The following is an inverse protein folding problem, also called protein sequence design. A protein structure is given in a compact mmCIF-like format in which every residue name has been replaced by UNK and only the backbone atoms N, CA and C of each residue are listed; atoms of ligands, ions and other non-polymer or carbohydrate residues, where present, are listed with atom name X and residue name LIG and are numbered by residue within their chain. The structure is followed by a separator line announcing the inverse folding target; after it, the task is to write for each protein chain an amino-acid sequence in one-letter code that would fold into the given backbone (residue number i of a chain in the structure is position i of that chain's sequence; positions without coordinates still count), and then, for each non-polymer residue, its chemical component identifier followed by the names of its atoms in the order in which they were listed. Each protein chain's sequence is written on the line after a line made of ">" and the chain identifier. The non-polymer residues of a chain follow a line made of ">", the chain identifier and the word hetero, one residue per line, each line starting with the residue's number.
data_IF_690946096988
#
_entry.id   IF_690946096988
#
_cell.length_a   1.000
_cell.length_b   1.000
_cell.length_c   1.000
_cell.angle_alpha   90.00
_cell.angle_beta   90.00
_cell.angle_gamma   90.00
#
_symmetry.space_group_name_H-M   'P 1'
#
loop_
_entity.id
_entity.type
_entity.pdbx_description
1 polymer ?
#
# COMPACT_ATOMS: atom_id res chain seq x y z
N UNK A 1 -11.18 -13.99 -42.25
CA UNK A 1 -10.32 -13.50 -41.32
C UNK A 1 -10.54 -12.86 -40.81
N UNK A 2 -11.35 -13.25 -38.98
CA UNK A 2 -12.12 -12.79 -38.24
C UNK A 2 -11.10 -11.61 -37.17
N UNK A 3 -11.66 -9.84 -36.85
CA UNK A 3 -10.59 -9.75 -36.50
C UNK A 3 -11.03 -9.93 -35.04
N UNK A 4 -9.93 -10.45 -34.01
CA UNK A 4 -10.40 -10.36 -32.52
C UNK A 4 -10.10 -9.24 -31.88
N UNK A 5 -11.32 -8.63 -31.68
CA UNK A 5 -11.12 -8.01 -30.95
C UNK A 5 -10.56 -7.66 -29.55
N UNK A 6 -9.71 -7.65 -28.86
CA UNK A 6 -9.50 -8.07 -27.71
C UNK A 6 -10.20 -7.26 -26.14
N UNK A 7 -10.85 -7.75 -25.75
CA UNK A 7 -11.60 -7.70 -24.69
C UNK A 7 -10.90 -6.55 -24.09
N UNK A 8 -11.67 -5.31 -23.95
CA UNK A 8 -10.94 -3.89 -23.19
C UNK A 8 -10.42 -4.57 -21.53
N UNK A 9 -9.59 -4.30 -21.12
CA UNK A 9 -9.17 -4.34 -20.05
C UNK A 9 -10.61 -3.77 -19.00
N UNK A 10 -10.37 -4.47 -17.37
CA UNK A 10 -11.59 -3.84 -16.47
C UNK A 10 -11.10 -2.46 -16.08
N UNK A 11 -11.46 -1.46 -16.21
CA UNK A 11 -11.16 -0.46 -15.36
C UNK A 11 -12.51 0.19 -15.19
N UNK A 12 -12.15 0.63 -13.86
CA UNK A 12 -13.47 1.33 -12.68
C UNK A 12 -13.37 2.80 -12.77
N UNK A 13 -13.38 3.87 -12.82
CA UNK A 13 -13.37 5.00 -12.25
C UNK A 13 -14.91 5.39 -11.73
N UNK A 14 -14.29 6.45 -10.79
CA UNK A 14 -15.60 6.45 -9.85
C UNK A 14 -15.07 8.23 -9.49
N UNK A 15 -16.02 8.95 -9.66
CA UNK A 15 -16.21 10.61 -9.40
C UNK A 15 -17.44 11.06 -8.70
N UNK A 16 -16.65 11.60 -7.70
CA UNK A 16 -17.86 11.61 -6.63
C UNK A 16 -17.11 13.27 -6.55
N UNK A 17 -18.79 13.70 -6.15
CA UNK A 17 -18.76 15.47 -5.39
C UNK A 17 -19.29 15.54 -4.22
N UNK A 18 -18.22 16.32 -3.39
CA UNK A 18 -18.77 16.67 -1.35
C UNK A 18 -18.44 18.13 -1.43
N UNK A 19 -18.77 18.63 -0.22
CA UNK A 19 -18.59 19.60 0.77
C UNK A 19 -16.96 19.29 1.74
N UNK A 20 -16.06 20.01 2.00
CA UNK A 20 -15.10 20.20 2.96
C UNK A 20 -15.84 19.99 4.13
N UNK A 21 -17.03 21.21 4.66
CA UNK A 21 -17.61 21.55 5.56
C UNK A 21 -18.84 19.96 6.23
N UNK A 22 -19.13 19.55 5.05
CA UNK A 22 -20.06 18.55 5.11
C UNK A 22 -19.79 17.82 6.42
N UNK A 23 -20.11 17.72 7.58
CA UNK A 23 -20.43 16.59 8.83
C UNK A 23 -20.17 14.70 7.96
N UNK A 24 -20.78 14.81 6.93
CA UNK A 24 -20.77 13.20 5.82
C UNK A 24 -19.50 13.30 5.09
N UNK A 25 -18.99 14.40 5.09
CA UNK A 25 -17.79 13.88 4.11
C UNK A 25 -16.48 13.07 4.51
N UNK A 26 -16.35 11.94 4.08
CA UNK A 26 -15.14 11.00 3.87
C UNK A 26 -14.06 11.29 3.21
N UNK A 27 -13.59 12.05 2.93
CA UNK A 27 -12.37 12.57 2.16
C UNK A 27 -11.25 12.16 3.17
N UNK A 28 -11.31 13.22 4.34
CA UNK A 28 -10.49 12.91 5.24
C UNK A 28 -9.87 11.09 5.43
N UNK A 29 -11.30 10.54 5.56
CA UNK A 29 -11.07 8.37 5.56
C UNK A 29 -10.38 8.38 4.52
N UNK A 30 -10.36 8.74 3.21
CA UNK A 30 -10.08 8.22 2.16
C UNK A 30 -8.80 8.62 1.76
N UNK A 31 -8.42 9.70 2.24
CA UNK A 31 -6.85 10.06 2.60
C UNK A 31 -6.10 8.83 3.55
N UNK A 32 -6.66 8.90 5.08
CA UNK A 32 -6.08 8.09 5.74
C UNK A 32 -6.13 6.68 5.38
N UNK A 33 -7.30 6.36 4.41
CA UNK A 33 -7.03 4.70 4.58
C UNK A 33 -6.21 3.79 3.74
N UNK A 34 -6.08 5.04 2.88
CA UNK A 34 -4.69 4.93 1.59
C UNK A 34 -3.28 4.79 1.87
N UNK A 35 -2.72 3.95 2.26
CA UNK A 35 -1.45 3.89 3.51
C UNK A 35 -0.12 4.21 2.89
N UNK A 36 -0.17 3.87 1.00
CA UNK A 36 0.99 3.42 0.36
C UNK A 36 1.01 4.59 -0.56
N UNK A 37 1.62 5.78 -0.43
CA UNK A 37 1.88 6.99 -1.62
C UNK A 37 3.25 6.78 -2.32
N UNK A 38 3.08 6.99 -3.89
CA UNK A 38 4.56 6.94 -4.04
C UNK A 38 4.34 8.24 -4.93
N UNK A 39 3.53 9.26 -5.45
CA UNK A 39 3.61 10.47 -5.69
C UNK A 39 2.12 11.18 -5.36
N UNK A 40 2.70 12.45 -5.40
CA UNK A 40 1.47 13.59 -4.60
C UNK A 40 1.98 14.43 -5.57
N UNK A 41 1.03 15.23 -6.48
CA UNK A 41 1.11 15.87 -7.38
C UNK A 41 0.13 17.13 -7.18
N UNK A 42 0.20 18.46 -7.40
CA UNK A 42 -0.70 19.14 -7.07
C UNK A 42 -0.73 20.47 -8.34
N UNK A 43 -1.72 20.76 -8.84
CA UNK A 43 -1.90 21.93 -9.69
C UNK A 43 -2.68 22.92 -9.46
N UNK A 44 -2.00 24.40 -9.23
CA UNK A 44 -2.86 25.54 -8.66
C UNK A 44 -2.77 26.44 -10.69
N UNK A 45 -3.74 26.51 -10.69
CA UNK A 45 -4.35 27.37 -11.95
C UNK A 45 -3.53 28.88 -11.62
N UNK A 46 -3.23 29.46 -12.50
CA UNK A 46 -2.73 30.99 -12.06
C UNK A 46 -1.99 31.47 -11.19
N UNK A 47 -0.79 30.71 -10.39
CA UNK A 47 -0.22 30.46 -9.43
C UNK A 47 1.40 30.93 -10.06
N UNK A 48 1.66 32.43 -10.60
CA UNK A 48 2.94 32.50 -10.90
C UNK A 48 3.69 32.33 -9.46
N UNK A 49 3.67 32.35 -8.20
CA UNK A 49 4.47 32.25 -6.95
C UNK A 49 3.92 31.31 -5.72
N UNK A 50 4.52 30.67 -5.73
CA UNK A 50 4.06 29.30 -4.18
C UNK A 50 3.89 30.15 -3.24
N UNK A 51 2.71 30.43 -2.38
CA UNK A 51 2.86 30.80 -0.99
C UNK A 51 3.87 30.36 -0.15
N UNK A 52 4.48 30.77 0.87
CA UNK A 52 5.52 30.48 1.69
C UNK A 52 5.03 29.36 2.25
N UNK A 53 4.04 29.25 3.09
CA UNK A 53 3.56 28.28 3.96
C UNK A 53 3.70 26.90 2.97
N UNK A 54 2.89 26.88 1.99
CA UNK A 54 2.39 25.98 1.22
C UNK A 54 4.01 25.42 0.60
N UNK A 55 5.45 26.58 0.23
CA UNK A 55 6.62 25.61 -0.04
C UNK A 55 7.04 25.10 1.19
N UNK A 56 6.90 26.00 2.31
CA UNK A 56 7.32 25.48 3.66
C UNK A 56 6.85 23.89 4.03
N UNK A 57 5.75 23.75 3.76
CA UNK A 57 5.04 22.02 3.57
C UNK A 57 5.74 21.33 2.94
N UNK A 58 5.59 21.60 1.48
CA UNK A 58 6.16 20.48 0.84
C UNK A 58 7.72 20.16 1.25
N UNK A 59 8.80 21.38 1.84
CA UNK A 59 9.66 20.91 1.86
C UNK A 59 9.70 20.62 3.50
N UNK A 60 8.52 19.89 4.11
CA UNK A 60 8.82 19.25 5.19
C UNK A 60 8.34 17.97 5.27
N UNK A 61 7.96 17.59 4.00
CA UNK A 61 7.98 15.92 4.01
C UNK A 61 8.98 15.04 4.57
N UNK A 62 8.80 14.27 5.11
CA UNK A 62 9.73 13.81 5.60
C UNK A 62 10.50 12.40 4.64
N UNK A 63 11.51 12.19 5.12
CA UNK A 63 12.57 11.36 4.18
C UNK A 63 12.07 9.97 4.67
N UNK A 64 11.63 9.41 3.71
CA UNK A 64 11.80 7.43 3.65
C UNK A 64 12.92 6.65 3.87
N UNK A 65 13.41 5.61 4.63
CA UNK A 65 14.06 4.57 4.30
C UNK A 65 14.29 3.48 3.40
N UNK A 66 15.43 2.94 2.87
CA UNK A 66 15.49 1.76 2.17
C UNK A 66 16.83 0.84 2.93
N UNK A 67 16.16 0.19 3.58
CA UNK A 67 17.00 -1.12 4.46
C UNK A 67 16.78 -1.48 3.40
N UNK A 68 18.27 -2.77 3.63
CA UNK A 68 18.36 -3.60 2.50
C UNK A 68 18.38 -5.58 3.60
N UNK A 69 17.63 -6.09 2.94
CA UNK A 69 18.19 -7.47 3.30
C UNK A 69 17.48 -7.84 4.59
N UNK A 70 16.21 -7.03 4.99
CA UNK A 70 15.42 -7.14 6.13
C UNK A 70 14.95 -8.22 6.28
N UNK A 71 15.47 -9.61 6.95
CA UNK A 71 14.50 -10.75 7.26
C UNK A 71 12.83 -10.69 8.19
N UNK A 72 11.89 -10.81 7.54
CA UNK A 72 10.64 -10.71 7.74
C UNK A 72 10.51 -10.94 9.17
N UNK A 73 11.19 -11.92 9.82
CA UNK A 73 10.57 -12.62 11.28
C UNK A 73 11.13 -11.12 12.17
N UNK A 74 12.23 -9.99 11.72
CA UNK A 74 12.57 -8.77 12.80
C UNK A 74 11.32 -7.99 13.03
N UNK A 75 10.29 -7.99 11.98
CA UNK A 75 9.31 -7.07 11.92
C UNK A 75 8.26 -7.80 13.22
N UNK A 76 8.26 -8.83 12.82
CA UNK A 76 7.50 -9.52 14.39
C UNK A 76 8.02 -9.72 15.72
N UNK A 77 8.89 -9.71 15.47
CA UNK A 77 10.49 -9.74 17.20
C UNK A 77 9.56 -8.40 17.97
N UNK A 78 9.20 -8.78 19.18
CA UNK A 78 8.88 -8.31 20.38
C UNK A 78 9.11 -6.85 20.80
N UNK A 79 10.72 -7.18 20.30
CA UNK A 79 11.30 -5.45 20.50
C UNK A 79 11.33 -4.18 19.27
N UNK A 80 10.82 -4.93 18.13
CA UNK A 80 10.30 -3.96 17.54
C UNK A 80 8.84 -3.66 17.35
N UNK A 81 8.11 -5.07 17.57
CA UNK A 81 6.40 -4.31 18.14
C UNK A 81 6.56 -2.98 19.24
N UNK A 82 7.78 -3.60 20.28
CA UNK A 82 7.29 -2.20 21.68
C UNK A 82 7.89 -0.80 21.48
N UNK A 83 9.21 -0.89 20.23
CA UNK A 83 9.47 0.40 19.96
C UNK A 83 9.02 1.16 19.23
N UNK A 84 8.27 0.32 18.10
CA UNK A 84 7.51 1.38 17.06
C UNK A 84 6.23 1.20 16.62
N UNK A 85 5.80 -0.52 16.38
CA UNK A 85 3.77 -0.70 16.02
C UNK A 85 3.14 0.00 17.05
N UNK A 86 3.82 -0.45 19.01
CA UNK A 86 2.81 0.18 19.83
C UNK A 86 2.73 1.71 20.40
N UNK A 87 3.77 2.23 19.92
CA UNK A 87 4.56 3.61 20.22
C UNK A 87 4.38 4.81 18.99
N UNK A 88 3.86 3.96 18.10
CA UNK A 88 3.27 4.92 16.99
C UNK A 88 2.97 4.60 15.61
N UNK A 89 3.27 5.10 14.28
CA UNK A 89 2.63 3.97 13.23
C UNK A 89 3.80 4.10 12.04
N UNK A 90 3.66 2.54 12.30
CA UNK A 90 4.77 2.15 11.69
C UNK A 90 4.63 1.66 9.78
N UNK A 91 5.11 2.01 8.81
CA UNK A 91 4.80 1.84 7.35
C UNK A 91 6.35 1.27 7.43
N UNK A 92 5.96 -0.10 6.14
CA UNK A 92 6.85 -0.69 5.53
C UNK A 92 6.46 -1.82 4.30
N UNK A 93 7.38 -1.11 3.16
CA UNK A 93 6.85 -2.13 2.04
C UNK A 93 7.66 -2.54 1.29
N UNK A 94 7.47 -3.29 0.64
CA UNK A 94 9.32 -4.33 0.18
C UNK A 94 9.11 -3.74 -1.48
N UNK A 95 10.09 -3.29 -1.20
CA UNK A 95 10.94 -2.77 -2.59
C UNK A 95 11.27 -2.99 -3.44
N UNK A 96 11.15 -2.71 -5.24
CA UNK A 96 11.18 -3.40 -6.48
C UNK A 96 10.93 -5.00 -6.31
N UNK A 97 9.18 -5.22 -5.77
CA UNK A 97 9.21 -6.77 -5.97
C UNK A 97 7.98 -6.16 -6.59
N UNK A 98 7.81 -7.20 -7.62
CA UNK A 98 6.20 -7.34 -8.48
C UNK A 98 4.97 -7.86 -7.74
N UNK A 99 3.99 -7.48 -7.55
CA UNK A 99 3.35 -8.41 -6.73
C UNK A 99 3.18 -10.12 -7.18
N UNK A 100 2.90 -10.20 -8.54
CA UNK A 100 2.27 -10.88 -9.39
C UNK A 100 3.32 -12.18 -9.77
N UNK A 101 4.88 -11.50 -9.88
CA UNK A 101 6.18 -12.49 -10.03
C UNK A 101 6.86 -12.77 -7.92
N UNK A 102 6.69 -12.00 -7.58
CA UNK A 102 7.72 -11.85 -6.37
C UNK A 102 7.09 -12.22 -5.22
N UNK A 103 8.01 -12.88 -3.95
CA UNK A 103 7.13 -12.71 -2.38
C UNK A 103 6.93 -10.93 -2.16
N UNK A 104 5.81 -10.96 -1.77
CA UNK A 104 6.07 -9.39 -0.96
C UNK A 104 5.29 -9.16 0.39
N UNK A 105 5.81 -7.89 1.03
CA UNK A 105 5.73 -7.83 2.32
C UNK A 105 5.44 -6.26 2.53
N UNK A 106 4.00 -5.93 3.45
CA UNK A 106 3.39 -4.92 3.42
C UNK A 106 3.35 -4.98 5.14
N UNK A 107 3.93 -3.72 5.85
CA UNK A 107 3.39 -3.70 7.48
C UNK A 107 2.44 -2.11 6.98
N UNK A 108 1.46 -2.42 7.72
CA UNK A 108 0.50 -0.88 7.85
C UNK A 108 0.56 -0.08 9.19
N UNK A 109 0.08 1.08 9.10
CA UNK A 109 0.19 1.81 10.75
C UNK A 109 -0.93 1.53 11.52
N UNK A 110 -1.92 0.20 11.47
CA UNK A 110 -2.86 -0.79 12.29
C UNK A 110 -1.88 -1.68 12.89
N UNK A 111 -0.56 -1.68 12.62
CA UNK A 111 0.34 -3.16 13.10
C UNK A 111 -0.36 -4.70 12.49
N UNK A 112 -0.77 -4.40 11.00
CA UNK A 112 -1.32 -5.26 10.04
C UNK A 112 -0.11 -5.64 9.36
N UNK A 113 0.49 -6.51 9.68
CA UNK A 113 1.80 -7.76 8.60
C UNK A 113 0.95 -8.52 7.92
N UNK A 114 1.37 -8.09 6.48
CA UNK A 114 0.63 -8.28 5.44
C UNK A 114 1.37 -9.24 4.20
N UNK A 115 1.47 -10.42 4.04
CA UNK A 115 2.36 -11.24 3.21
C UNK A 115 1.47 -11.62 1.59
N UNK A 116 2.03 -11.40 0.67
CA UNK A 116 1.85 -12.34 -0.43
C UNK A 116 2.71 -12.85 -1.10
N UNK A 117 2.21 -14.32 -0.87
CA UNK A 117 3.84 -14.87 -1.36
C UNK A 117 3.20 -15.57 -2.53
N UNK A 118 4.04 -16.51 -3.79
CA UNK A 118 3.84 -17.73 -4.09
C UNK A 118 3.34 -18.97 -3.50
N UNK A 119 3.15 -20.05 -4.19
CA UNK A 119 2.35 -21.26 -3.75
C UNK A 119 3.42 -22.10 -2.91
N UNK A 120 4.91 -22.08 -3.31
CA UNK A 120 6.08 -23.00 -2.38
C UNK A 120 6.16 -22.39 -1.51
N UNK A 121 6.32 -21.02 -1.04
CA UNK A 121 6.46 -20.34 0.00
C UNK A 121 5.50 -20.34 0.69
N UNK A 122 4.15 -20.38 0.23
CA UNK A 122 3.53 -20.60 1.01
C UNK A 122 2.97 -21.66 1.94
N UNK A 123 3.23 -23.01 0.85
CA UNK A 123 3.01 -24.10 1.28
C UNK A 123 4.44 -24.47 2.51
N UNK A 124 5.64 -23.98 2.50
CA UNK A 124 6.87 -24.26 3.25
C UNK A 124 6.54 -23.51 4.57
N UNK A 125 6.03 -22.05 4.45
CA UNK A 125 5.73 -21.45 5.87
C UNK A 125 4.84 -22.10 6.71
N UNK A 126 3.15 -22.52 6.12
CA UNK A 126 2.88 -23.63 6.79
C UNK A 126 1.79 -22.64 7.20
N UNK A 127 1.71 -21.79 7.42
CA UNK A 127 1.11 -20.43 8.37
C UNK A 127 -0.44 -20.71 7.27
N UNK A 128 -1.55 -20.05 8.08
CA UNK A 128 -3.14 -20.30 7.71
C UNK A 128 -2.91 -18.87 6.83
N UNK A 129 -3.83 -18.82 5.48
CA UNK A 129 -3.96 -18.08 4.96
C UNK A 129 -5.30 -18.28 3.48
N UNK A 130 -5.22 -16.88 2.70
CA UNK A 130 -6.49 -17.14 1.94
C UNK A 130 -5.54 -17.00 0.49
N UNK A 131 -5.94 -17.57 -0.36
CA UNK A 131 -5.81 -17.30 -1.85
C UNK A 131 -6.27 -16.40 -2.46
N UNK A 132 -5.07 -15.30 -3.34
CA UNK A 132 -4.87 -13.86 -3.60
C UNK A 132 -5.73 -14.03 -5.23
N UNK A 133 -6.69 -14.01 -5.75
CA UNK A 133 -7.32 -14.01 -6.52
C UNK A 133 -6.69 -12.46 -7.52
N UNK A 134 -5.93 -13.02 -8.53
CA UNK A 134 -5.52 -12.48 -9.76
C UNK A 134 -5.61 -12.76 -11.26
N UNK A 135 -5.88 -14.16 -10.96
CA UNK A 135 -6.06 -15.13 -12.45
C UNK A 135 -7.25 -15.63 -12.03
N UNK A 136 -7.79 -16.00 -13.51
CA UNK A 136 -8.91 -16.78 -13.77
C UNK A 136 -8.60 -17.77 -14.06
N UNK A 137 -7.43 -18.58 -13.64
CA UNK A 137 -6.50 -19.96 -13.77
C UNK A 137 -5.84 -20.38 -12.65
N UNK A 138 -5.67 -21.34 -12.59
CA UNK A 138 -5.27 -21.75 -11.22
C UNK A 138 -4.45 -20.91 -9.88
N UNK A 139 -4.74 -21.06 -8.78
CA UNK A 139 -4.10 -20.12 -7.40
C UNK A 139 -2.93 -19.94 -7.47
N UNK A 140 -2.26 -18.77 -7.89
CA UNK A 140 -0.46 -18.85 -7.81
C UNK A 140 0.13 -18.20 -6.77
N UNK A 141 -1.16 -17.35 -5.94
CA UNK A 141 -0.56 -16.49 -5.07
C UNK A 141 -1.84 -16.34 -3.62
N UNK A 142 -1.28 -16.79 -2.71
CA UNK A 142 -1.37 -16.32 -1.43
C UNK A 142 -1.48 -15.67 -0.43
N UNK A 143 -1.93 -14.58 0.07
CA UNK A 143 -2.65 -13.12 1.18
C UNK A 143 -2.28 -13.79 2.25
N UNK A 144 -1.45 -13.57 3.40
CA UNK A 144 -1.96 -13.29 4.64
C UNK A 144 -1.74 -12.28 5.52
N UNK A 145 -2.69 -12.13 6.57
CA UNK A 145 -2.54 -11.11 7.47
C UNK A 145 -2.73 -10.99 8.96
N UNK A 146 -1.80 -10.56 9.50
CA UNK A 146 -1.56 -10.91 10.68
C UNK A 146 -1.36 -9.57 11.56
N UNK A 147 -2.42 -9.58 12.57
CA UNK A 147 -2.01 -8.13 13.37
C UNK A 147 -1.44 -8.56 14.65
N UNK A 148 -0.09 -7.87 14.62
CA UNK A 148 1.33 -7.57 15.78
C UNK A 148 1.43 -6.20 15.96
#
# INVERSE_FOLDING_TARGET
>A
MYMHFEQCPRHLLVCEKSNFANEKSRHGIHVQSHYFNYQVNMLIPECAVLPSELNALVNSFEKYYLVKNVPVYELVEQQFIDRFVKKGSVYALSYNTQIDQDNTVALLPTGTLILSVDKDTYEELGLEGKSSQYSHKAVMRYGKIYNI
#
